data_IF_473006774600
#
_entry.id   IF_473006774600
#
_cell.length_a   1.000
_cell.length_b   1.000
_cell.length_c   1.000
_cell.angle_alpha   90.00
_cell.angle_beta   90.00
_cell.angle_gamma   90.00
#
_symmetry.space_group_name_H-M   'P 1'
#
loop_
_entity.id
_entity.type
_entity.pdbx_description
1 polymer ?
#
# COMPACT_ATOMS: atom_id res chain seq x y z
N UNK A 1 35.48 -3.83 -15.23
CA UNK A 1 34.21 -4.61 -15.09
C UNK A 1 33.04 -3.93 -14.67
N UNK A 2 32.16 -3.24 -15.36
CA UNK A 2 30.92 -2.87 -15.22
C UNK A 2 29.87 -3.59 -14.61
N UNK A 3 29.41 -3.98 -13.39
CA UNK A 3 28.10 -5.16 -13.07
C UNK A 3 27.27 -3.86 -13.45
N UNK A 4 26.46 -4.29 -14.78
CA UNK A 4 24.88 -4.00 -14.96
C UNK A 4 24.10 -4.42 -13.73
N UNK A 5 23.37 -3.57 -12.88
CA UNK A 5 22.87 -4.28 -12.28
C UNK A 5 21.27 -3.43 -12.48
N UNK A 6 20.61 -5.03 -12.67
CA UNK A 6 19.23 -4.71 -13.51
C UNK A 6 18.33 -4.03 -12.22
N UNK A 7 17.63 -3.29 -12.58
CA UNK A 7 16.67 -2.49 -12.14
C UNK A 7 15.34 -3.76 -11.76
N UNK A 8 14.96 -4.06 -11.12
CA UNK A 8 13.83 -4.80 -10.81
C UNK A 8 13.01 -3.50 -10.92
N UNK A 9 11.79 -3.03 -11.67
CA UNK A 9 10.97 -2.22 -11.84
C UNK A 9 9.63 -2.96 -11.32
N UNK A 10 9.57 -2.21 -9.92
CA UNK A 10 8.15 -2.82 -9.06
C UNK A 10 7.45 -2.52 -9.90
N UNK A 11 6.29 -3.45 -10.42
CA UNK A 11 5.23 -3.67 -11.48
C UNK A 11 4.23 -2.94 -10.54
N UNK A 12 3.52 -1.71 -11.37
CA UNK A 12 2.84 -1.32 -10.63
C UNK A 12 1.42 -1.18 -11.46
N UNK A 13 0.50 -2.20 -10.44
CA UNK A 13 -1.00 -2.95 -10.68
C UNK A 13 -2.23 -1.59 -10.87
N UNK A 14 -2.39 -1.92 -11.61
CA UNK A 14 -4.04 -0.91 -11.98
C UNK A 14 -5.06 -2.07 -10.87
N UNK A 15 -5.52 -1.54 -9.62
CA UNK A 15 -6.40 -2.15 -8.58
C UNK A 15 -7.45 -2.21 -9.47
N UNK A 16 -8.03 -1.89 -10.22
CA UNK A 16 -9.34 -1.72 -10.93
C UNK A 16 -9.47 -2.82 -12.21
N UNK A 17 -8.13 -3.62 -11.81
CA UNK A 17 -7.85 -4.48 -13.00
C UNK A 17 -8.05 -6.09 -12.88
N UNK A 18 -8.08 -6.19 -11.12
CA UNK A 18 -7.74 -7.63 -10.45
C UNK A 18 -8.73 -7.38 -9.20
N UNK A 19 -9.30 -8.28 -9.13
CA UNK A 19 -10.41 -8.57 -7.70
C UNK A 19 -9.89 -8.11 -6.14
N UNK A 20 -10.13 -8.19 -5.16
CA UNK A 20 -10.24 -7.79 -4.06
C UNK A 20 -9.61 -8.86 -3.48
N UNK A 21 -9.94 -9.97 -4.11
CA UNK A 21 -8.96 -11.09 -3.18
C UNK A 21 -7.48 -11.49 -4.00
N UNK A 22 -7.21 -11.40 -5.46
CA UNK A 22 -6.54 -11.15 -6.13
C UNK A 22 -5.23 -10.25 -5.71
N UNK A 23 -5.94 -8.61 -5.70
CA UNK A 23 -4.92 -7.57 -4.76
C UNK A 23 -4.26 -8.18 -3.37
N UNK A 24 -4.91 -8.73 -2.76
CA UNK A 24 -4.34 -9.66 -1.55
C UNK A 24 -3.40 -10.28 -1.66
N UNK A 25 -3.94 -11.36 -2.57
CA UNK A 25 -2.77 -12.52 -2.90
C UNK A 25 -1.58 -11.93 -3.44
N UNK A 26 -1.90 -11.14 -4.01
CA UNK A 26 -0.60 -10.16 -4.76
C UNK A 26 0.47 -9.12 -3.67
N UNK A 27 -0.19 -8.86 -2.96
CA UNK A 27 0.28 -8.41 -1.71
C UNK A 27 1.23 -8.86 -0.61
N UNK A 28 0.74 -10.46 -0.66
CA UNK A 28 0.96 -11.30 0.42
C UNK A 28 2.18 -11.99 -0.28
N UNK A 29 1.96 -12.42 -1.66
CA UNK A 29 3.09 -13.07 -2.46
C UNK A 29 4.49 -12.22 -2.04
N UNK A 30 4.50 -10.68 -2.24
CA UNK A 30 5.45 -9.86 -2.48
C UNK A 30 5.61 -9.49 -1.16
N UNK A 31 4.95 -9.55 -0.55
CA UNK A 31 5.52 -8.63 1.00
C UNK A 31 4.65 -7.12 0.85
N UNK A 32 5.02 -6.52 -0.42
CA UNK A 32 4.50 -5.14 -0.70
C UNK A 32 3.98 -5.45 -2.05
N UNK A 33 3.09 -3.81 -2.77
CA UNK A 33 2.86 -4.11 -3.89
C UNK A 33 2.37 -2.75 -4.13
N UNK A 34 2.67 -1.76 -5.45
CA UNK A 34 2.07 -0.72 -5.29
C UNK A 34 0.69 -0.55 -6.06
N UNK A 35 -0.17 0.22 -5.90
CA UNK A 35 -1.57 -0.01 -7.00
C UNK A 35 -1.83 1.45 -7.27
N UNK A 36 -2.15 1.52 -8.70
CA UNK A 36 -2.54 2.67 -8.74
C UNK A 36 -4.07 2.51 -9.12
N UNK A 37 -4.98 3.47 -8.52
CA UNK A 37 -6.08 3.79 -8.63
C UNK A 37 -6.71 5.58 -8.48
N UNK A 38 -8.01 5.68 -9.34
CA UNK A 38 -8.54 6.83 -9.13
C UNK A 38 -8.55 7.68 -7.92
N UNK A 39 -8.49 8.93 -7.75
CA UNK A 39 -8.96 9.04 -6.18
C UNK A 39 -10.23 9.57 -6.08
N UNK A 40 -10.91 8.61 -5.14
CA UNK A 40 -11.95 8.43 -4.89
C UNK A 40 -12.98 10.21 -4.23
N UNK A 41 -11.69 11.13 -4.06
CA UNK A 41 -12.37 12.40 -3.63
C UNK A 41 -11.69 13.38 -4.72
N UNK A 42 -10.88 13.09 -5.85
CA UNK A 42 -10.39 13.99 -7.03
C UNK A 42 -10.33 13.33 -8.06
N UNK A 43 -11.65 12.65 -9.31
CA UNK A 43 -11.60 11.95 -10.05
C UNK A 43 -10.23 12.52 -10.87
N UNK A 44 -9.85 13.35 -11.45
CA UNK A 44 -8.57 14.21 -11.66
C UNK A 44 -7.67 13.51 -11.53
N UNK A 45 -7.54 12.88 -10.30
CA UNK A 45 -6.03 12.40 -10.03
C UNK A 45 -6.00 10.71 -9.73
N UNK A 46 -4.72 10.52 -10.10
CA UNK A 46 -4.24 9.07 -9.84
C UNK A 46 -4.08 8.68 -8.89
N UNK A 47 -3.99 8.42 -7.57
CA UNK A 47 -3.64 8.08 -6.31
C UNK A 47 -2.40 6.94 -6.69
N UNK A 48 -1.60 6.51 -6.14
CA UNK A 48 -0.21 5.30 -6.14
C UNK A 48 0.16 5.17 -4.52
N UNK A 49 -0.28 4.03 -4.14
CA UNK A 49 0.25 3.60 -2.70
C UNK A 49 0.62 2.69 -2.68
N UNK A 50 1.53 2.40 -2.10
CA UNK A 50 2.24 1.01 -1.50
C UNK A 50 1.13 0.72 -0.46
N UNK A 51 0.61 -0.63 -0.51
CA UNK A 51 0.56 -1.97 0.53
C UNK A 51 1.32 -2.72 0.97
N UNK A 52 1.04 -3.02 1.71
CA UNK A 52 2.07 -4.46 2.56
C UNK A 52 1.40 -5.43 3.30
N UNK A 53 1.81 -6.49 3.37
CA UNK A 53 0.93 -7.32 3.89
C UNK A 53 0.69 -7.69 5.57
N UNK A 54 2.17 -6.97 6.12
CA UNK A 54 2.32 -6.71 7.58
C UNK A 54 3.11 -5.74 7.80
N UNK A 55 3.02 -4.92 9.33
CA UNK A 55 4.46 -4.58 9.80
C UNK A 55 5.79 -4.65 9.35
N UNK A 56 6.02 -6.03 9.05
CA UNK A 56 7.42 -6.07 9.17
C UNK A 56 8.27 -5.53 7.42
N UNK A 57 7.16 -5.13 6.58
CA UNK A 57 7.09 -4.58 5.33
C UNK A 57 7.20 -2.97 5.52
N UNK A 58 6.75 -2.52 7.00
CA UNK A 58 7.18 -1.18 7.43
C UNK A 58 8.46 -0.58 7.57
N UNK A 59 8.64 0.68 7.76
CA UNK A 59 9.97 0.99 8.30
C UNK A 59 9.74 0.91 9.91
N UNK A 60 10.55 1.06 10.81
CA UNK A 60 10.90 0.71 12.06
C UNK A 60 9.56 1.62 13.05
N UNK A 61 9.76 2.83 12.17
CA UNK A 61 9.02 4.09 13.00
C UNK A 61 7.52 3.74 12.70
N UNK A 62 7.17 3.11 11.62
CA UNK A 62 5.97 3.07 11.01
C UNK A 62 5.33 1.67 11.38
N UNK A 63 3.73 1.80 11.75
CA UNK A 63 2.74 1.54 11.97
C UNK A 63 2.03 0.92 10.65
N UNK A 64 1.20 0.14 10.41
CA UNK A 64 0.43 -0.31 9.65
C UNK A 64 -0.96 -0.03 10.05
N UNK A 65 -1.92 0.77 9.42
CA UNK A 65 -3.25 1.14 9.30
C UNK A 65 -3.64 0.15 7.84
N UNK A 66 -5.19 0.07 8.33
CA UNK A 66 -6.04 -0.80 7.08
C UNK A 66 -6.89 0.81 6.65
N UNK A 67 -6.82 0.27 5.38
CA UNK A 67 -7.38 1.53 4.23
C UNK A 67 -8.64 0.42 2.75
N UNK A 68 -9.39 1.31 2.83
CA UNK A 68 -10.30 0.75 1.51
C UNK A 68 -9.35 1.05 0.54
N UNK A 69 -9.43 0.52 -0.88
CA UNK A 69 -9.27 0.70 -2.18
C UNK A 69 -10.45 0.09 -3.26
N UNK A 70 -11.00 0.97 -4.13
CA UNK A 70 -11.69 0.29 -5.44
C UNK A 70 -10.88 -1.25 -6.08
N UNK A 71 -11.30 -2.21 -6.23
CA UNK A 71 -10.78 -3.45 -7.37
C UNK A 71 -12.44 -3.98 -7.87
N UNK A 72 -11.72 -4.44 -8.97
CA UNK A 72 -12.59 -5.10 -10.27
C UNK A 72 -14.31 -5.65 -9.10
N UNK A 73 -14.50 -6.15 -8.43
CA UNK A 73 -15.22 -6.63 -7.79
C UNK A 73 -15.45 -6.26 -6.83
N UNK A 74 -15.05 -5.19 -5.70
CA UNK A 74 -15.92 -4.87 -4.94
C UNK A 74 -14.94 -3.30 -5.05
N UNK A 75 -15.66 -2.32 -5.00
CA UNK A 75 -15.27 -0.84 -4.62
C UNK A 75 -14.40 -0.42 -2.94
N UNK A 76 -14.27 -1.77 -1.95
CA UNK A 76 -14.10 -1.34 -1.00
C UNK A 76 -13.02 -2.22 -0.25
N UNK A 77 -12.24 -3.07 -1.10
CA UNK A 77 -11.28 -4.24 -0.48
C UNK A 77 -10.33 -3.48 0.22
N UNK A 78 -10.30 -4.73 1.41
CA UNK A 78 -9.27 -4.07 2.88
C UNK A 78 -7.94 -4.33 2.47
N UNK A 79 -7.42 -3.61 2.66
CA UNK A 79 -5.79 -3.36 2.18
C UNK A 79 -5.25 -2.69 3.69
N UNK A 80 -3.72 -2.43 3.68
CA UNK A 80 -2.79 -2.05 4.80
C UNK A 80 -2.32 -1.03 3.99
N UNK A 81 -1.35 -0.18 4.81
CA UNK A 81 -0.52 0.75 4.29
C UNK A 81 0.65 1.04 5.26
N UNK A 82 1.58 1.30 5.32
CA UNK A 82 2.75 1.87 6.30
C UNK A 82 1.93 3.53 6.45
N UNK A 83 2.04 3.87 7.77
CA UNK A 83 2.04 5.70 8.28
C UNK A 83 3.28 5.83 9.43
N UNK A 84 3.84 6.87 9.24
CA UNK A 84 4.45 6.73 10.30
C UNK A 84 3.62 7.48 11.74
N UNK A 85 4.48 6.64 12.71
CA UNK A 85 3.31 6.64 13.94
C UNK A 85 3.84 8.19 14.60
N UNK A 86 3.07 8.66 14.23
CA UNK A 86 3.07 10.18 15.47
C UNK A 86 2.88 9.61 16.36
N UNK A 87 4.04 9.46 17.29
CA UNK A 87 4.29 9.01 18.54
C UNK A 87 4.12 10.62 19.47
N UNK A 88 3.64 11.25 19.91
CA UNK A 88 3.43 11.63 21.12
C UNK A 88 3.71 11.10 22.72
N UNK A 89 4.98 11.19 22.84
CA UNK A 89 6.07 10.82 23.56
C UNK A 89 5.72 11.61 24.97
N UNK A 90 4.38 12.16 25.26
CA UNK A 90 3.84 12.68 26.64
C UNK A 90 2.93 11.96 26.66
N UNK A 91 2.00 11.73 25.57
CA UNK A 91 0.77 10.54 26.27
C UNK A 91 1.05 9.45 25.85
N UNK A 92 2.00 8.80 25.12
CA UNK A 92 2.26 6.93 24.69
C UNK A 92 1.22 6.91 24.06
N UNK A 93 0.88 7.52 23.65
CA UNK A 93 -0.63 7.36 22.01
C UNK A 93 0.31 7.25 20.55
N UNK A 94 0.31 6.45 20.19
CA UNK A 94 0.42 7.04 18.63
C UNK A 94 -0.86 7.26 17.74
N UNK A 95 -0.82 8.35 17.70
CA UNK A 95 -2.37 9.10 16.80
C UNK A 95 -1.80 8.68 15.18
N UNK A 96 -2.81 7.83 14.73
CA UNK A 96 -3.08 7.69 13.50
C UNK A 96 -3.47 8.66 12.91
N UNK A 97 -2.78 9.40 11.96
CA UNK A 97 -2.73 10.57 11.18
C UNK A 97 -3.62 10.29 10.04
#
# INVERSE_FOLDING_TARGET
MSVATSVVATPRYSALQYSCGAIQSLIEQHGAAIFRYPSPRKPSLTLYDRYVSNKKYCAPHQITERVHIPSADTNRCLVRHCITADCDDIIGRCLYR
#
